data_IF_690029972930
#
_entry.id   IF_690029972930
#
_cell.length_a   1.000
_cell.length_b   1.000
_cell.length_c   1.000
_cell.angle_alpha   90.00
_cell.angle_beta   90.00
_cell.angle_gamma   90.00
#
_symmetry.space_group_name_H-M   'P 1'
#
loop_
_entity.id
_entity.type
_entity.pdbx_description
1 polymer ?
#
# COMPACT_ATOMS: atom_id res chain seq x y z
N UNK A 1 -21.40 3.67 -6.83
CA UNK A 1 -22.64 3.11 -6.61
C UNK A 1 -22.53 3.95 -4.94
N UNK A 2 -21.61 4.36 -4.65
CA UNK A 2 -21.17 4.89 -2.88
C UNK A 2 -21.17 3.73 -2.07
N UNK A 3 -21.86 2.72 -1.91
CA UNK A 3 -21.55 1.47 -1.32
C UNK A 3 -20.20 1.15 -0.77
N UNK A 4 -19.94 0.85 0.55
CA UNK A 4 -18.75 0.57 1.46
C UNK A 4 -17.40 1.58 1.37
N UNK A 5 -16.56 1.58 2.09
CA UNK A 5 -15.37 2.08 1.66
C UNK A 5 -14.59 1.40 0.75
N UNK A 6 -13.61 2.61 -0.26
CA UNK A 6 -12.85 1.77 -1.18
C UNK A 6 -11.61 1.37 -0.14
N UNK A 7 -11.21 -0.10 -0.65
CA UNK A 7 -9.89 -0.79 -0.32
C UNK A 7 -8.85 0.29 0.02
N UNK A 8 -7.78 0.14 0.91
CA UNK A 8 -6.83 0.53 1.13
C UNK A 8 -5.78 0.18 -0.08
N UNK A 9 -5.12 1.28 -0.92
CA UNK A 9 -4.42 0.66 -1.51
C UNK A 9 -2.90 1.35 -1.84
N UNK A 10 -1.65 0.77 -1.58
CA UNK A 10 -0.20 1.66 -1.30
C UNK A 10 -0.05 3.23 -1.92
N UNK A 11 -0.50 2.68 -3.48
CA UNK A 11 -0.14 3.91 -5.02
C UNK A 11 -0.99 5.16 -4.53
N UNK A 12 -2.40 4.85 -3.31
CA UNK A 12 -2.87 5.73 -3.53
C UNK A 12 -3.04 6.58 -2.07
N UNK A 13 -2.60 5.92 -1.27
CA UNK A 13 -3.00 6.60 0.34
C UNK A 13 -1.84 5.77 1.21
N UNK A 14 -0.72 5.87 0.41
CA UNK A 14 0.79 5.46 1.53
C UNK A 14 1.32 6.33 0.61
N UNK A 15 2.08 5.89 -1.01
CA UNK A 15 3.07 6.34 -1.81
C UNK A 15 3.46 8.24 -1.26
N UNK A 16 2.61 9.18 -1.07
CA UNK A 16 2.30 9.81 -1.10
C UNK A 16 3.48 10.60 -0.10
N UNK A 17 3.63 9.77 1.47
CA UNK A 17 4.50 10.23 2.53
C UNK A 17 5.49 9.13 2.34
N UNK A 18 5.38 7.94 1.62
CA UNK A 18 5.82 6.95 1.90
C UNK A 18 6.73 6.17 0.80
N UNK A 19 7.48 6.59 -0.02
CA UNK A 19 8.14 6.85 -1.26
C UNK A 19 9.15 5.46 -0.94
N UNK A 20 9.18 4.81 -2.14
CA UNK A 20 10.02 3.26 -2.14
C UNK A 20 10.97 3.44 -3.58
N UNK A 21 11.34 5.32 -3.50
CA UNK A 21 11.63 5.68 -3.88
C UNK A 21 13.34 5.40 -3.77
N UNK A 22 14.91 5.11 -4.35
CA UNK A 22 15.74 4.54 -4.03
C UNK A 22 16.63 5.86 -3.30
N UNK A 23 16.81 7.10 -4.40
CA UNK A 23 17.77 7.66 -4.41
C UNK A 23 16.87 9.04 -4.71
N UNK A 24 17.05 10.46 -4.13
CA UNK A 24 16.81 11.93 -4.31
C UNK A 24 17.36 11.93 -6.08
N UNK A 25 18.85 11.80 -6.45
CA UNK A 25 18.86 12.03 -7.66
C UNK A 25 18.05 11.27 -9.30
N UNK A 26 17.48 10.02 -8.89
CA UNK A 26 16.72 9.01 -9.78
C UNK A 26 15.40 9.15 -9.17
N UNK A 27 14.22 10.66 -9.45
CA UNK A 27 13.30 10.47 -8.63
C UNK A 27 12.31 9.21 -9.02
N UNK A 28 12.60 8.77 -10.23
CA UNK A 28 11.34 7.93 -11.28
C UNK A 28 12.29 6.37 -10.77
N UNK A 29 13.48 6.03 -9.93
CA UNK A 29 13.71 4.84 -9.96
C UNK A 29 12.99 4.26 -8.23
N UNK A 30 11.98 3.40 -8.44
CA UNK A 30 10.93 3.06 -7.02
C UNK A 30 11.46 1.48 -7.04
N UNK A 31 11.65 0.91 -6.19
CA UNK A 31 11.18 -0.45 -5.64
C UNK A 31 9.81 -0.57 -5.82
N UNK A 32 9.62 -2.32 -6.25
CA UNK A 32 8.79 -2.45 -6.90
C UNK A 32 7.59 -2.77 -5.72
N UNK A 33 6.48 -2.68 -5.83
CA UNK A 33 5.79 -3.10 -4.72
C UNK A 33 4.82 -4.22 -4.90
N UNK A 34 4.35 -4.70 -3.85
CA UNK A 34 3.15 -6.24 -3.83
C UNK A 34 3.78 -7.25 -4.22
N UNK A 35 5.00 -7.56 -4.44
CA UNK A 35 5.74 -9.14 -4.23
C UNK A 35 6.95 -9.00 -4.22
N UNK A 36 7.52 -9.66 -2.75
CA UNK A 36 8.73 -9.63 -2.15
C UNK A 36 9.56 -10.67 -3.29
N UNK A 37 9.18 -11.40 -4.13
CA UNK A 37 10.51 -11.92 -5.03
C UNK A 37 11.01 -11.13 -6.26
N UNK A 38 9.87 -10.36 -6.84
CA UNK A 38 10.31 -8.98 -7.53
C UNK A 38 11.14 -8.05 -7.06
N UNK A 39 11.06 -7.71 -5.93
CA UNK A 39 11.81 -6.82 -4.60
C UNK A 39 12.84 -7.87 -4.91
N UNK A 40 13.37 -8.46 -4.46
CA UNK A 40 14.78 -9.21 -4.47
C UNK A 40 15.50 -9.48 -5.48
N UNK A 41 14.84 -9.79 -6.89
CA UNK A 41 15.28 -9.82 -8.55
C UNK A 41 15.76 -8.46 -8.58
N UNK A 42 14.95 -7.23 -8.30
CA UNK A 42 15.05 -5.84 -8.70
C UNK A 42 15.97 -5.80 -8.13
N UNK A 43 16.91 -5.70 -6.10
CA UNK A 43 17.66 -5.16 -5.54
C UNK A 43 19.17 -5.95 -5.96
N UNK A 44 19.12 -7.47 -6.36
CA UNK A 44 19.84 -7.64 -6.75
C UNK A 44 20.49 -7.48 -8.14
N UNK A 45 19.64 -6.97 -9.55
CA UNK A 45 19.46 -6.09 -10.45
C UNK A 45 19.47 -4.33 -10.78
N UNK A 46 20.11 -4.30 -9.43
CA UNK A 46 19.90 -2.71 -8.85
C UNK A 46 20.32 -1.83 -9.82
N UNK A 47 22.19 -2.31 -10.57
CA UNK A 47 22.46 -1.49 -10.97
C UNK A 47 22.18 -1.59 -12.52
N UNK A 48 21.87 -2.36 -13.14
CA UNK A 48 20.69 -2.10 -14.51
C UNK A 48 19.52 -1.19 -14.23
N UNK A 49 18.95 -1.10 -13.19
CA UNK A 49 17.86 -0.77 -13.22
C UNK A 49 18.34 0.98 -12.97
N UNK A 50 19.70 1.20 -12.23
CA UNK A 50 20.04 2.31 -11.99
C UNK A 50 20.78 3.54 -13.60
N UNK A 51 21.32 2.34 -13.73
CA UNK A 51 21.58 2.22 -15.64
C UNK A 51 20.66 3.15 -16.39
N UNK A 52 19.34 2.29 -16.50
CA UNK A 52 18.30 2.59 -17.32
C UNK A 52 17.33 3.65 -16.69
N UNK A 53 17.78 3.98 -15.44
CA UNK A 53 16.88 5.63 -14.79
C UNK A 53 18.13 6.42 -15.19
N UNK A 54 19.29 6.38 -15.15
CA UNK A 54 20.36 7.25 -16.35
C UNK A 54 20.58 7.77 -17.09
N UNK A 55 19.64 6.44 -17.82
CA UNK A 55 19.46 7.30 -19.48
C UNK A 55 17.90 7.65 -19.91
N UNK A 56 17.27 7.22 -18.91
CA UNK A 56 15.73 8.34 -18.82
C UNK A 56 16.27 9.56 -18.34
N UNK A 57 17.14 9.97 -17.77
CA UNK A 57 17.41 11.62 -17.58
C UNK A 57 17.94 12.10 -18.51
N UNK A 58 18.41 11.70 -19.97
CA UNK A 58 18.68 11.95 -21.09
C UNK A 58 20.30 12.18 -21.01
N UNK A 59 21.08 11.44 -20.46
CA UNK A 59 22.52 11.26 -20.77
C UNK A 59 22.04 9.67 -21.55
N UNK A 60 22.90 10.10 -22.92
CA UNK A 60 23.50 9.21 -23.80
C UNK A 60 24.96 8.02 -24.14
N UNK A 61 25.46 9.48 -23.75
CA UNK A 61 27.23 8.92 -24.37
C UNK A 61 27.49 7.66 -22.88
N UNK A 62 27.93 6.44 -23.72
CA UNK A 62 28.18 5.60 -22.97
C UNK A 62 29.25 5.52 -21.72
N UNK A 63 30.41 6.56 -21.97
CA UNK A 63 30.98 6.58 -20.47
C UNK A 63 30.67 7.85 -19.81
N UNK A 64 29.74 8.50 -19.97
CA UNK A 64 29.04 9.67 -19.30
C UNK A 64 28.10 8.56 -18.33
N UNK A 65 27.07 8.02 -19.16
CA UNK A 65 26.37 6.92 -18.33
C UNK A 65 26.72 6.05 -17.19
N UNK A 66 28.28 5.61 -17.86
CA UNK A 66 28.92 4.76 -16.55
C UNK A 66 29.64 5.26 -15.54
N UNK A 67 30.10 6.83 -15.72
CA UNK A 67 29.92 7.67 -14.66
C UNK A 67 29.27 8.08 -14.05
N UNK A 68 28.23 8.25 -14.59
CA UNK A 68 27.09 8.85 -13.41
C UNK A 68 26.63 7.44 -12.90
N UNK A 69 26.03 6.30 -13.56
CA UNK A 69 26.21 5.32 -12.23
C UNK A 69 26.74 4.46 -11.58
N UNK A 70 28.29 4.58 -11.58
CA UNK A 70 29.78 5.01 -10.61
C UNK A 70 29.30 5.56 -9.24
N UNK A 71 28.73 7.21 -9.62
CA UNK A 71 28.48 7.58 -8.31
C UNK A 71 27.10 7.75 -8.14
N UNK A 72 26.30 7.24 -8.39
CA UNK A 72 24.93 6.76 -7.82
C UNK A 72 25.23 5.71 -7.08
N UNK A 73 25.92 4.45 -7.46
CA UNK A 73 26.54 3.33 -6.15
C UNK A 73 27.04 4.56 -5.55
N UNK A 74 28.37 4.93 -5.27
CA UNK A 74 29.13 5.34 -4.32
C UNK A 74 28.58 6.35 -3.29
N UNK A 75 27.00 7.07 -3.56
CA UNK A 75 25.86 7.90 -3.25
C UNK A 75 25.40 6.70 -1.99
N UNK A 76 25.15 5.37 -3.00
CA UNK A 76 24.48 4.19 -2.04
C UNK A 76 25.47 3.55 -0.82
N UNK A 77 26.79 3.81 -1.14
CA UNK A 77 27.82 3.63 -0.47
C UNK A 77 28.03 3.95 1.21
N UNK A 78 27.83 5.74 0.87
CA UNK A 78 28.32 6.70 1.32
C UNK A 78 26.71 6.62 2.28
N UNK A 79 25.84 6.08 2.25
CA UNK A 79 24.72 5.78 3.28
C UNK A 79 24.53 4.75 3.65
N UNK A 80 25.70 3.89 4.00
CA UNK A 80 25.85 2.83 4.15
C UNK A 80 25.28 0.98 3.60
N UNK A 81 25.17 1.21 2.47
CA UNK A 81 24.57 0.31 1.54
C UNK A 81 25.92 -0.57 0.79
N UNK A 82 26.67 -1.49 1.35
CA UNK A 82 27.87 -2.12 0.82
C UNK A 82 27.57 -3.26 -0.37
N UNK A 83 26.88 -3.91 0.21
CA UNK A 83 26.49 -5.10 -0.27
C UNK A 83 24.86 -5.46 -0.28
N UNK A 84 24.35 -6.09 -1.30
CA UNK A 84 22.69 -6.98 -1.43
C UNK A 84 22.42 -6.88 0.12
N UNK A 85 22.93 -7.39 0.96
CA UNK A 85 22.51 -8.08 2.43
C UNK A 85 22.02 -6.48 2.91
N UNK A 86 23.14 -5.68 2.65
CA UNK A 86 22.69 -4.53 3.41
C UNK A 86 21.45 -4.25 2.77
N UNK A 87 21.58 -3.60 1.54
CA UNK A 87 20.30 -3.15 1.02
C UNK A 87 18.92 -3.95 1.37
N UNK A 88 18.99 -5.19 1.25
CA UNK A 88 17.75 -6.18 1.83
C UNK A 88 17.53 -6.02 3.42
N UNK A 89 18.23 -6.07 4.32
CA UNK A 89 17.92 -5.01 5.37
C UNK A 89 17.54 -3.85 5.69
N UNK A 90 18.26 -2.83 4.96
CA UNK A 90 17.61 -1.87 4.81
C UNK A 90 16.27 -1.86 4.07
N UNK A 91 15.94 -1.90 2.93
CA UNK A 91 14.56 -1.93 2.48
C UNK A 91 13.46 -3.05 2.89
N UNK A 92 13.64 -3.77 4.00
CA UNK A 92 12.96 -5.11 4.59
C UNK A 92 12.23 -4.65 6.07
N UNK A 93 13.71 -4.48 6.92
CA UNK A 93 13.48 -4.15 7.95
C UNK A 93 13.83 -2.75 8.80
N UNK A 94 14.68 -1.62 8.21
CA UNK A 94 14.92 -0.77 8.91
C UNK A 94 15.01 0.52 8.31
N UNK A 95 14.32 0.73 7.13
CA UNK A 95 14.41 1.82 6.06
C UNK A 95 15.40 2.72 6.28
N UNK A 96 15.29 4.13 6.08
CA UNK A 96 16.46 5.10 5.94
C UNK A 96 16.93 5.26 7.51
N UNK A 97 17.88 5.58 7.47
CA UNK A 97 18.45 5.88 9.33
C UNK A 97 17.43 6.78 9.78
N UNK A 98 17.61 6.68 11.06
CA UNK A 98 16.51 8.16 12.01
C UNK A 98 17.40 8.84 12.02
N UNK A 99 17.03 10.45 11.88
CA UNK A 99 17.63 11.15 12.03
C UNK A 99 18.35 11.19 13.75
N UNK A 100 19.56 11.71 13.88
CA UNK A 100 20.19 11.66 15.21
C UNK A 100 19.48 12.65 16.10
N UNK A 101 18.64 13.66 15.67
CA UNK A 101 17.77 14.66 16.61
C UNK A 101 16.55 14.02 16.43
N UNK A 102 15.66 13.77 17.42
CA UNK A 102 14.37 13.54 17.42
C UNK A 102 13.43 14.44 17.16
N UNK A 103 13.76 15.06 16.36
CA UNK A 103 12.88 16.14 15.29
C UNK A 103 12.52 15.06 13.82
N UNK A 104 11.15 14.66 14.26
CA UNK A 104 10.79 14.14 12.67
C UNK A 104 10.61 15.34 11.99
N UNK A 105 11.93 14.92 10.75
CA UNK A 105 12.30 15.91 9.88
C UNK A 105 11.59 15.66 8.57
N UNK A 106 10.34 14.98 8.44
CA UNK A 106 9.66 15.38 6.98
C UNK A 106 9.27 16.88 6.94
N UNK A 107 9.63 17.62 7.36
CA UNK A 107 10.19 19.29 6.77
C UNK A 107 11.43 20.01 6.70
N UNK A 108 12.37 19.15 6.76
CA UNK A 108 14.11 19.40 7.24
C UNK A 108 14.40 19.52 5.78
N UNK A 109 13.80 18.88 4.48
CA UNK A 109 14.77 19.02 3.69
C UNK A 109 15.48 17.71 3.26
N UNK A 110 15.24 16.74 4.07
CA UNK A 110 16.06 15.73 3.88
C UNK A 110 15.13 14.20 3.55
N UNK A 111 14.59 14.43 2.05
CA UNK A 111 13.89 13.46 2.19
C UNK A 111 14.10 11.45 2.52
N UNK A 112 13.58 11.10 3.63
CA UNK A 112 13.78 10.00 3.27
C UNK A 112 13.18 8.40 2.03
N UNK A 113 14.12 8.48 1.57
CA UNK A 113 13.63 7.56 -0.02
C UNK A 113 13.40 5.96 0.44
N UNK A 114 14.14 5.29 1.20
CA UNK A 114 14.10 4.08 1.42
C UNK A 114 12.80 3.85 2.51
N UNK A 115 11.44 3.43 2.41
CA UNK A 115 10.19 3.31 3.26
C UNK A 115 10.78 1.45 3.91
N UNK A 116 10.76 1.31 4.77
CA UNK A 116 10.98 -0.13 5.42
C UNK A 116 9.59 -1.12 5.13
N UNK A 117 9.82 -2.28 4.88
CA UNK A 117 8.81 -2.99 4.31
C UNK A 117 7.92 -3.33 6.00
N UNK A 118 8.70 -3.61 6.65
CA UNK A 118 7.91 -3.91 7.82
C UNK A 118 7.37 -2.95 9.04
N UNK A 119 7.49 -1.74 8.24
CA UNK A 119 6.33 -0.55 8.80
C UNK A 119 5.08 -0.81 8.39
N UNK A 120 4.87 -1.69 7.67
CA UNK A 120 3.26 -2.01 7.51
C UNK A 120 3.02 -4.28 7.12
N UNK A 121 4.38 -4.59 6.93
CA UNK A 121 4.35 -6.13 6.73
C UNK A 121 5.09 -6.61 8.05
N UNK A 122 4.53 -8.02 8.83
CA UNK A 122 5.16 -8.71 9.19
C UNK A 122 6.19 -9.56 8.03
N UNK A 123 7.65 -9.01 8.29
CA UNK A 123 8.69 -9.59 7.75
C UNK A 123 9.27 -10.45 8.90
N UNK A 124 9.16 -12.06 8.67
CA UNK A 124 10.47 -13.30 9.43
C UNK A 124 11.97 -13.33 8.36
N UNK A 125 12.60 -13.09 9.31
CA UNK A 125 14.13 -13.73 8.07
C UNK A 125 14.09 -14.98 8.30
N UNK A 126 14.40 -15.36 7.45
CA UNK A 126 14.73 -16.91 7.34
C UNK A 126 15.93 -17.18 7.61
N UNK A 127 16.27 -18.56 7.80
CA UNK A 127 17.33 -19.39 8.32
C UNK A 127 18.88 -18.77 8.06
N UNK A 128 18.87 -18.13 6.39
CA UNK A 128 19.82 -17.97 5.48
C UNK A 128 20.02 -16.57 5.52
N UNK A 129 19.51 -15.92 6.05
CA UNK A 129 19.64 -14.05 5.87
C UNK A 129 19.16 -13.75 5.08
N UNK A 130 19.14 -14.34 3.46
CA UNK A 130 18.64 -13.38 2.15
C UNK A 130 17.05 -14.25 1.63
N UNK A 131 16.67 -15.12 2.51
CA UNK A 131 15.11 -15.53 2.67
C UNK A 131 14.26 -14.45 3.42
N UNK A 132 13.75 -13.52 2.88
CA UNK A 132 12.83 -12.38 4.08
C UNK A 132 11.82 -12.77 3.39
N UNK A 133 10.71 -13.19 4.19
CA UNK A 133 9.31 -14.22 4.18
C UNK A 133 8.68 -12.52 4.44
N UNK A 134 7.70 -11.66 3.25
CA UNK A 134 7.03 -11.18 3.34
C UNK A 134 5.34 -11.55 3.45
N UNK A 135 4.68 -10.98 4.72
CA UNK A 135 3.43 -11.10 4.98
C UNK A 135 2.22 -10.20 4.76
N UNK A 136 1.27 -10.19 3.95
CA UNK A 136 0.42 -9.13 3.73
C UNK A 136 0.17 -8.29 4.80
N UNK A 137 -0.23 -7.31 5.11
CA UNK A 137 -0.75 -6.72 5.98
C UNK A 137 -1.97 -6.66 6.29
N UNK A 138 -2.24 -6.55 7.62
CA UNK A 138 -4.23 -7.24 8.06
C UNK A 138 -4.73 -6.30 7.74
N UNK A 139 -4.89 -5.23 6.69
CA UNK A 139 -5.68 -4.34 6.97
C UNK A 139 -6.99 -5.24 6.21
N UNK A 140 -8.34 -4.34 6.76
CA UNK A 140 -9.61 -5.11 6.76
C UNK A 140 -9.99 -4.65 5.21
N UNK A 141 -10.39 -5.32 4.22
CA UNK A 141 -10.86 -4.38 3.13
C UNK A 141 -12.76 -4.08 3.34
N UNK A 142 -13.02 -4.46 4.34
CA UNK A 142 -14.60 -3.92 4.94
C UNK A 142 -14.48 -3.43 6.67
N UNK A 143 -14.62 -2.39 6.63
CA UNK A 143 -14.25 -1.95 8.39
C UNK A 143 -15.61 -2.51 8.70
N UNK A 144 -16.62 -1.79 8.29
CA UNK A 144 -18.37 -2.08 8.62
C UNK A 144 -18.64 -3.98 8.62
N UNK A 145 -17.93 -4.49 9.17
CA UNK A 145 -17.71 -6.01 8.50
C UNK A 145 -19.75 -6.30 9.07
N UNK A 146 -20.38 -6.05 10.02
CA UNK A 146 -21.45 -6.45 10.35
C UNK A 146 -22.83 -6.08 9.98
N UNK A 147 -22.44 -4.12 9.01
CA UNK A 147 -23.36 -3.71 8.41
C UNK A 147 -23.18 -2.90 7.29
N UNK A 148 -23.89 -2.66 6.29
CA UNK A 148 -23.85 -2.09 5.16
C UNK A 148 -23.29 -0.54 5.18
N UNK A 149 -23.14 0.34 4.47
CA UNK A 149 -23.01 1.60 4.43
C UNK A 149 -23.02 2.41 3.17
N UNK A 150 -23.77 3.12 2.30
CA UNK A 150 -23.46 3.66 1.25
C UNK A 150 -23.50 4.89 1.43
N UNK A 151 -22.30 5.92 0.71
CA UNK A 151 -21.80 7.34 0.80
C UNK A 151 -22.93 8.06 -0.19
N UNK A 152 -23.62 7.12 -1.14
CA UNK A 152 -24.12 8.01 -2.31
C UNK A 152 -25.74 8.74 -1.91
N UNK A 153 -26.42 8.00 -0.84
CA UNK A 153 -27.12 8.82 -0.33
C UNK A 153 -26.81 9.99 0.88
N UNK A 154 -25.17 10.18 1.47
CA UNK A 154 -25.06 10.82 2.11
C UNK A 154 -24.27 11.68 1.91
N UNK A 155 -23.81 12.29 0.08
CA UNK A 155 -23.28 12.74 -0.04
C UNK A 155 -23.72 14.16 -0.35
N UNK A 156 -24.87 14.47 0.41
CA UNK A 156 -25.06 16.30 0.74
C UNK A 156 -24.37 16.81 1.88
N UNK A 157 -24.10 15.22 3.39
CA UNK A 157 -23.28 15.84 4.30
C UNK A 157 -21.41 16.05 4.29
N UNK A 158 -20.99 16.78 4.97
CA UNK A 158 -19.69 16.84 5.04
C UNK A 158 -19.19 15.60 5.21
N UNK A 159 -17.84 15.21 4.82
CA UNK A 159 -17.06 14.13 5.37
C UNK A 159 -16.91 14.14 6.84
N UNK A 160 -16.77 15.34 7.34
CA UNK A 160 -15.99 15.77 8.52
C UNK A 160 -17.26 15.47 9.84
N UNK A 161 -19.13 15.55 9.35
CA UNK A 161 -19.59 15.55 10.35
C UNK A 161 -19.74 14.00 10.79
N UNK A 162 -18.78 13.17 9.82
CA UNK A 162 -19.07 11.20 10.53
C UNK A 162 -17.44 11.19 10.68
N UNK A 163 -16.30 11.69 10.03
CA UNK A 163 -15.03 11.47 10.26
C UNK A 163 -14.27 12.61 10.69
N UNK A 164 -14.65 13.19 12.20
CA UNK A 164 -14.37 14.19 12.84
C UNK A 164 -12.75 14.75 12.76
N UNK A 165 -11.75 13.73 12.51
CA UNK A 165 -10.49 13.43 12.76
C UNK A 165 -9.79 13.40 10.94
N UNK A 166 -11.25 13.32 10.05
CA UNK A 166 -10.10 13.26 8.67
C UNK A 166 -9.29 14.53 8.41
N UNK A 167 -9.33 15.39 8.28
CA UNK A 167 -8.22 16.48 8.05
C UNK A 167 -7.17 16.89 8.93
N UNK A 168 -7.28 15.96 10.26
CA UNK A 168 -5.98 16.43 11.24
C UNK A 168 -5.40 15.23 11.26
N UNK A 169 -5.77 14.07 11.34
CA UNK A 169 -5.09 12.58 11.42
C UNK A 169 -3.94 12.48 10.54
N UNK A 170 -2.57 12.16 11.10
CA UNK A 170 -1.86 12.22 10.21
C UNK A 170 -0.98 10.05 10.39
N UNK A 171 -1.79 9.29 10.84
CA UNK A 171 -1.04 7.98 11.78
C UNK A 171 -2.53 7.30 11.20
N UNK A 172 -2.15 6.05 10.89
CA UNK A 172 -2.74 4.90 10.00
C UNK A 172 -3.29 4.19 11.68
N UNK A 173 -2.70 4.37 12.48
CA UNK A 173 -3.73 4.32 13.90
C UNK A 173 -4.93 4.99 14.28
N UNK A 174 -5.03 6.00 13.67
CA UNK A 174 -6.32 6.85 14.19
C UNK A 174 -7.74 6.32 14.06
N UNK A 175 -7.41 5.16 13.29
CA UNK A 175 -8.62 4.39 12.66
C UNK A 175 -9.79 5.24 12.43
N UNK A 176 -10.36 6.34 11.48
CA UNK A 176 -11.00 6.80 11.55
C UNK A 176 -12.48 6.10 10.75
N UNK A 177 -13.26 5.61 11.62
CA UNK A 177 -14.36 5.33 11.49
C UNK A 177 -15.62 6.06 12.34
N UNK A 178 -16.60 6.32 11.49
CA UNK A 178 -17.73 6.97 11.96
C UNK A 178 -18.39 5.77 13.87
N UNK A 179 -18.69 6.62 14.64
CA UNK A 179 -19.45 5.43 15.80
C UNK A 179 -20.92 5.81 15.44
N UNK A 180 -21.16 4.99 16.06
CA UNK A 180 -22.98 4.50 16.28
C UNK A 180 -23.57 5.92 16.11
N UNK A 181 -23.18 6.49 17.39
CA UNK A 181 -23.95 8.00 17.76
C UNK A 181 -23.99 8.71 16.22
N UNK A 182 -22.91 8.79 15.76
CA UNK A 182 -22.94 9.82 14.34
C UNK A 182 -23.89 9.50 13.70
N UNK A 183 -24.72 8.38 13.32
CA UNK A 183 -25.35 7.70 12.45
C UNK A 183 -26.75 7.78 12.83
N UNK A 184 -26.87 7.86 14.56
CA UNK A 184 -28.09 7.93 15.54
C UNK A 184 -28.74 9.25 15.69
N UNK A 185 -27.78 9.94 14.98
CA UNK A 185 -28.35 11.76 15.25
C UNK A 185 -29.24 12.03 14.07
N UNK A 186 -29.15 11.35 12.85
CA UNK A 186 -30.47 11.18 11.54
C UNK A 186 -31.16 10.08 11.51
N UNK A 187 -30.55 8.91 11.86
CA UNK A 187 -31.35 7.59 12.24
C UNK A 187 -31.60 7.31 13.55
N UNK A 188 -32.70 7.94 13.58
CA UNK A 188 -33.38 8.18 14.66
C UNK A 188 -35.13 7.95 14.41
N UNK A 189 -35.29 7.19 15.65
CA UNK A 189 -37.64 7.47 15.82
C UNK A 189 -37.93 9.14 15.27
N UNK A 190 -38.66 8.93 14.66
CA UNK A 190 -39.54 10.91 14.15
C UNK A 190 -39.95 11.18 15.74
N UNK A 191 -39.04 11.93 16.37
CA UNK A 191 -39.97 12.36 17.70
C UNK A 191 -40.04 14.05 17.38
N UNK A 192 -41.30 14.29 18.29
CA UNK A 192 -42.05 15.58 17.79
C UNK A 192 -41.10 16.93 17.99
N UNK A 193 -41.08 17.40 16.80
CA UNK A 193 -40.30 18.52 16.11
C UNK A 193 -39.05 18.18 15.36
N UNK A 194 -38.43 16.99 15.50
CA UNK A 194 -37.48 16.52 14.75
C UNK A 194 -37.44 16.01 13.87
N UNK A 195 -36.61 16.22 12.49
CA UNK A 195 -36.38 15.57 11.38
C UNK A 195 -35.89 14.18 11.64
N UNK A 196 -36.15 13.08 10.79
CA UNK A 196 -35.37 11.76 11.15
C UNK A 196 -35.77 10.92 10.04
N UNK A 197 -34.36 9.87 9.78
CA UNK A 197 -34.76 9.77 8.36
C UNK A 197 -35.23 7.75 9.02
N UNK A 198 -35.69 7.09 8.45
CA UNK A 198 -36.16 5.51 8.86
C UNK A 198 -35.43 4.77 9.62
N UNK A 199 -36.02 4.58 10.51
CA UNK A 199 -34.96 4.00 12.09
C UNK A 199 -35.50 2.07 12.29
N UNK A 200 -34.58 1.08 11.80
CA UNK A 200 -34.71 -0.31 12.51
C UNK A 200 -33.22 -0.73 12.69
N UNK A 201 -32.91 -1.90 13.16
CA UNK A 201 -32.09 -2.46 13.50
C UNK A 201 -30.92 -2.73 12.41
N UNK A 202 -31.87 -3.55 11.26
CA UNK A 202 -31.48 -3.77 9.88
C UNK A 202 -31.01 -2.67 9.26
N UNK A 203 -31.26 -0.97 9.24
CA UNK A 203 -30.52 -0.48 8.53
C UNK A 203 -29.10 -0.31 8.82
N UNK A 204 -28.85 -0.99 9.87
CA UNK A 204 -27.15 -0.91 10.26
C UNK A 204 -26.74 -1.82 10.27
N UNK A 205 -27.27 -3.01 10.72
CA UNK A 205 -27.18 -4.80 10.81
C UNK A 205 -27.58 -5.33 9.86
N UNK A 206 -26.78 -5.90 9.58
CA UNK A 206 -27.12 -7.52 8.42
C UNK A 206 -27.29 -8.40 9.49
N UNK A 207 -28.83 -9.03 9.98
CA UNK A 207 -29.08 -10.85 10.67
C UNK A 207 -28.91 -11.40 9.68
N UNK A 208 -28.55 -13.01 10.48
CA UNK A 208 -28.25 -14.05 9.56
C UNK A 208 -28.02 -14.27 7.91
N UNK A 209 -26.99 -13.47 8.20
CA UNK A 209 -25.99 -13.40 6.57
C UNK A 209 -25.22 -15.38 6.63
N UNK A 210 -26.08 -15.78 6.05
CA UNK A 210 -25.45 -17.39 5.70
C UNK A 210 -23.99 -16.57 4.49
N UNK A 211 -23.40 -16.53 5.34
CA UNK A 211 -21.83 -16.56 4.36
C UNK A 211 -21.49 -17.42 3.68
N UNK A 212 -21.98 -17.35 2.42
CA UNK A 212 -21.19 -18.02 1.55
C UNK A 212 -20.20 -16.71 0.73
N UNK A 213 -19.07 -16.87 1.16
CA UNK A 213 -17.82 -15.73 0.35
C UNK A 213 -18.20 -16.14 -0.85
N UNK A 214 -18.49 -14.95 -1.93
CA UNK A 214 -18.55 -15.42 -3.22
C UNK A 214 -17.71 -16.09 -3.86
N UNK A 215 -17.91 -17.38 -4.23
CA UNK A 215 -17.03 -18.10 -5.45
C UNK A 215 -17.34 -17.31 -6.29
N UNK A 216 -15.52 -16.56 -6.42
CA UNK A 216 -14.87 -16.07 -7.78
C UNK A 216 -15.21 -16.91 -8.99
N UNK A 217 -16.62 -16.74 -9.66
CA UNK A 217 -16.85 -17.54 -10.80
C UNK A 217 -15.46 -17.16 -11.80
N UNK A 218 -14.69 -17.91 -11.69
CA UNK A 218 -13.64 -18.36 -12.44
C UNK A 218 -14.18 -18.28 -13.71
N UNK A 219 -14.02 -17.40 -14.38
CA UNK A 219 -14.17 -16.61 -16.12
C UNK A 219 -13.12 -17.83 -16.84
N UNK A 220 -14.69 -18.51 -17.57
CA UNK A 220 -13.73 -19.60 -17.93
C UNK A 220 -12.57 -18.92 -19.05
N UNK A 221 -11.90 -19.87 -18.56
CA UNK A 221 -10.92 -19.82 -19.97
C UNK A 221 -11.49 -20.93 -20.75
N UNK A 222 -11.69 -20.77 -22.43
CA UNK A 222 -11.99 -21.88 -23.18
C UNK A 222 -11.09 -23.28 -23.07
N UNK A 223 -12.02 -24.63 -22.51
CA UNK A 223 -11.37 -25.44 -23.01
C UNK A 223 -10.98 -25.25 -23.99
N UNK A 224 -9.91 -26.13 -24.48
CA UNK A 224 -9.58 -26.35 -26.19
C UNK A 224 -9.57 -28.06 -25.57
N UNK A 225 -10.06 -28.46 -26.77
CA UNK A 225 -10.70 -29.72 -27.09
C UNK A 225 -9.19 -30.72 -27.39
N UNK A 226 -9.23 -31.06 -26.34
CA UNK A 226 -8.21 -32.52 -26.72
C UNK A 226 -8.60 -33.33 -27.24
N UNK A 227 -7.94 -33.81 -28.57
CA UNK A 227 -8.51 -34.44 -29.55
C UNK A 227 -6.86 -35.41 -29.37
N UNK A 228 -7.62 -36.99 -29.03
CA UNK A 228 -6.16 -37.60 -28.86
C UNK A 228 -5.53 -38.58 -30.01
N UNK A 229 -4.72 -38.01 -29.73
CA UNK A 229 -3.68 -38.49 -31.56
C UNK A 229 -3.89 -40.50 -31.22
N UNK A 230 -4.58 -40.50 -31.77
CA UNK A 230 -4.25 -42.57 -32.59
C UNK A 230 -3.19 -42.54 -32.93
N UNK A 231 -2.16 -42.98 -32.44
CA UNK A 231 -1.01 -43.76 -33.06
C UNK A 231 -1.40 -44.98 -33.52
N UNK A 232 -1.41 -44.97 -34.97
CA UNK A 232 -1.46 -46.62 -35.51
C UNK A 232 0.00 -46.91 -35.68
N UNK A 233 0.04 -48.47 -35.97
CA UNK A 233 1.45 -48.53 -35.75
C UNK A 233 2.08 -48.60 -37.17
#
# INVERSE_FOLDING_TARGET
DGAFYQPVRYEKHCQECHSLQIQQSLPKLHIPHGDSQKVRLFLAGLESSIESSVRATGVKEPVAVSNRVKEEKEALRQRGLFSLEDLQKRVFLQGDPQDVSGERLMRSGKPKFLTECAKCHTVNEGGNGFEMSVQAPQIPKRWLSKGAFNHLPHKASACIDCHGAATKSKLTSDILLPTQQSCTECHQPFAAGKEGVKFSCQNCHHFHSSYTAPLLEASSRPAVPSTPLKLQP
#
